data_IF_113188467831
#
_entry.id   IF_113188467831
#
_cell.length_a   1.000
_cell.length_b   1.000
_cell.length_c   1.000
_cell.angle_alpha   90.00
_cell.angle_beta   90.00
_cell.angle_gamma   90.00
#
_symmetry.space_group_name_H-M   'P 1'
#
loop_
_entity.id
_entity.type
_entity.pdbx_description
1 polymer ?
#
# COMPACT_ATOMS: atom_id res chain seq x y z
N UNK A 1 -4.05 0.28 16.59
CA UNK A 1 -4.98 0.68 15.93
C UNK A 1 -5.84 1.72 16.27
N UNK A 2 -6.39 2.34 17.56
CA UNK A 2 -7.01 3.21 17.82
C UNK A 2 -6.83 4.53 17.55
N UNK A 3 -5.04 4.83 17.26
CA UNK A 3 -4.82 6.04 16.65
C UNK A 3 -5.03 6.39 15.45
N UNK A 4 -5.86 5.33 14.43
CA UNK A 4 -6.07 5.71 13.10
C UNK A 4 -7.16 6.06 12.95
N UNK A 5 -8.17 6.25 13.62
CA UNK A 5 -9.46 7.35 13.30
C UNK A 5 -9.46 8.95 13.04
N UNK A 6 -7.85 8.82 14.64
CA UNK A 6 -7.97 10.36 14.77
C UNK A 6 -6.85 11.23 13.04
N UNK A 7 -5.78 9.79 12.81
CA UNK A 7 -5.08 10.05 11.65
C UNK A 7 -5.85 10.41 10.57
N UNK A 8 -6.94 9.54 10.63
CA UNK A 8 -7.66 9.64 9.40
C UNK A 8 -8.71 11.29 9.10
N UNK A 9 -9.04 11.69 10.71
CA UNK A 9 -9.44 12.68 10.73
C UNK A 9 -8.57 13.84 10.27
N UNK A 10 -7.30 13.64 10.55
CA UNK A 10 -6.33 15.23 9.92
C UNK A 10 -6.61 15.25 8.45
N UNK A 11 -6.41 13.37 8.39
CA UNK A 11 -6.24 13.18 6.42
C UNK A 11 -7.46 14.55 6.02
N UNK A 12 -8.70 14.07 6.38
CA UNK A 12 -10.13 14.58 6.06
C UNK A 12 -10.28 15.78 6.42
N UNK A 13 -9.31 16.23 7.48
CA UNK A 13 -9.17 17.82 7.91
C UNK A 13 -8.18 18.86 6.51
N UNK A 14 -7.13 18.29 6.23
CA UNK A 14 -6.35 18.79 4.87
C UNK A 14 -7.04 18.83 3.72
N UNK A 15 -7.43 17.62 3.34
CA UNK A 15 -8.26 17.45 2.32
C UNK A 15 -8.93 18.18 2.08
N UNK A 16 -10.06 18.80 3.10
CA UNK A 16 -11.39 19.50 3.14
C UNK A 16 -10.89 21.39 2.85
N UNK A 17 -9.90 21.52 3.12
CA UNK A 17 -9.27 22.85 3.23
C UNK A 17 -8.26 23.17 2.13
N UNK A 18 -7.48 22.29 1.63
CA UNK A 18 -6.41 22.24 0.37
C UNK A 18 -7.99 22.32 -0.44
N UNK A 19 -9.04 21.40 -0.76
CA UNK A 19 -10.00 21.97 -1.70
C UNK A 19 -9.49 20.78 -3.03
N UNK A 20 -10.00 21.33 -3.89
CA UNK A 20 -9.54 20.73 -5.34
C UNK A 20 -8.25 21.27 -6.05
N UNK A 21 -7.39 22.01 -4.87
CA UNK A 21 -6.00 22.76 -6.17
C UNK A 21 -4.95 21.25 -5.72
N UNK A 22 -3.81 21.21 -6.67
CA UNK A 22 -3.26 20.38 -7.12
C UNK A 22 -1.87 20.35 -5.58
N UNK A 23 -1.61 19.42 -5.41
CA UNK A 23 -0.99 19.17 -3.99
C UNK A 23 0.24 20.29 -4.05
N UNK A 24 0.78 20.03 -4.95
CA UNK A 24 2.52 21.07 -5.08
C UNK A 24 1.88 22.74 -5.06
N UNK A 25 1.07 23.22 -5.99
CA UNK A 25 0.12 24.40 -5.61
C UNK A 25 0.09 24.84 -4.29
N UNK A 26 -0.76 24.12 -3.64
CA UNK A 26 -0.86 24.02 -2.41
C UNK A 26 0.18 24.29 -0.61
N UNK A 27 1.22 23.61 -1.17
CA UNK A 27 2.69 23.53 -0.69
C UNK A 27 3.06 24.72 -0.86
N UNK A 28 3.26 25.46 -2.42
CA UNK A 28 3.76 26.65 -2.68
C UNK A 28 3.27 27.87 -1.95
N UNK A 29 2.06 27.53 -1.90
CA UNK A 29 0.89 28.89 -1.09
C UNK A 29 1.28 28.86 0.35
N UNK A 30 1.28 28.05 1.28
CA UNK A 30 1.38 27.67 2.80
C UNK A 30 2.98 27.59 2.91
N UNK A 31 3.78 26.99 2.13
CA UNK A 31 5.37 26.98 2.22
C UNK A 31 6.47 27.83 2.16
N UNK A 32 5.83 28.15 0.51
CA UNK A 32 7.03 29.19 -0.16
C UNK A 32 7.23 28.15 -1.43
N UNK A 33 8.29 29.16 -2.65
CA UNK A 33 8.44 27.79 -3.80
C UNK A 33 9.98 26.90 -3.13
N UNK A 34 10.79 27.43 -2.50
CA UNK A 34 11.70 26.70 -2.16
C UNK A 34 11.86 25.65 -1.45
N UNK A 35 11.30 25.51 -0.25
CA UNK A 35 10.76 24.52 0.93
C UNK A 35 9.94 23.60 0.24
N UNK A 36 8.68 23.99 -0.75
CA UNK A 36 7.54 22.99 -1.65
C UNK A 36 8.50 22.59 -2.43
N UNK A 37 9.57 22.76 -2.85
CA UNK A 37 10.38 22.16 -4.19
C UNK A 37 10.79 21.10 -2.93
N UNK A 38 11.82 21.01 -1.73
CA UNK A 38 12.43 20.17 -1.35
C UNK A 38 11.28 19.14 -0.58
N UNK A 39 9.87 19.62 0.07
CA UNK A 39 9.01 18.54 0.57
C UNK A 39 8.38 17.65 -0.82
N UNK A 40 7.84 17.77 -2.24
CA UNK A 40 7.71 17.67 -3.14
C UNK A 40 8.41 16.54 -3.76
N UNK A 41 10.21 16.73 -3.65
CA UNK A 41 11.47 16.13 -3.82
C UNK A 41 11.50 14.60 -2.81
N UNK A 42 10.94 14.78 -1.13
CA UNK A 42 11.34 14.14 -0.42
C UNK A 42 9.80 12.95 -0.24
N UNK A 43 8.81 13.97 -0.70
CA UNK A 43 7.66 12.65 -1.40
C UNK A 43 7.70 12.16 -2.52
N UNK A 44 8.38 12.83 -3.82
CA UNK A 44 8.59 12.09 -5.06
C UNK A 44 9.58 10.32 -4.24
N UNK A 45 10.24 11.16 -3.49
CA UNK A 45 11.79 9.72 -3.59
C UNK A 45 10.83 8.68 -2.32
N UNK A 46 9.68 9.23 -1.26
CA UNK A 46 9.14 8.13 -0.70
C UNK A 46 7.88 7.54 -1.36
N UNK A 47 7.53 7.88 -2.46
CA UNK A 47 6.52 7.61 -3.57
C UNK A 47 7.65 6.42 -4.44
N UNK A 48 8.99 6.75 -4.56
CA UNK A 48 9.54 5.81 -5.18
C UNK A 48 10.12 4.49 -4.45
N UNK A 49 10.29 4.93 -3.52
CA UNK A 49 11.06 3.82 -2.60
C UNK A 49 9.85 2.73 -2.18
N UNK A 50 8.35 3.25 -1.97
CA UNK A 50 6.99 2.34 -1.74
C UNK A 50 7.25 1.54 -3.33
N UNK A 51 6.93 2.10 -4.66
CA UNK A 51 7.37 1.17 -6.02
C UNK A 51 8.28 0.87 -5.97
N UNK A 52 9.68 0.87 -5.03
CA UNK A 52 10.62 -0.37 -5.28
C UNK A 52 10.67 -1.53 -3.91
N UNK A 53 10.12 -1.29 -3.20
CA UNK A 53 9.23 -1.94 -2.32
C UNK A 53 8.39 -3.28 -2.30
N UNK A 54 7.28 -2.75 -3.27
CA UNK A 54 6.65 -3.25 -3.76
C UNK A 54 6.80 -4.19 -5.32
N UNK A 55 7.77 -3.53 -6.42
CA UNK A 55 8.50 -4.45 -7.09
C UNK A 55 9.32 -5.48 -6.55
N UNK A 56 10.31 -5.16 -5.56
CA UNK A 56 11.21 -6.25 -5.11
C UNK A 56 10.06 -7.24 -4.61
N UNK A 57 9.08 -7.11 -3.64
CA UNK A 57 8.33 -8.01 -3.34
C UNK A 57 7.99 -8.61 -4.37
N UNK A 58 7.10 -8.33 -5.42
CA UNK A 58 6.37 -8.90 -6.17
C UNK A 58 7.59 -9.81 -6.94
N UNK A 59 8.54 -9.19 -7.29
CA UNK A 59 9.64 -10.26 -8.21
C UNK A 59 9.78 -11.08 -7.33
N UNK A 60 10.23 -10.83 -6.18
CA UNK A 60 11.08 -12.28 -5.51
C UNK A 60 9.68 -13.03 -5.22
N UNK A 61 9.02 -12.93 -4.49
CA UNK A 61 7.78 -13.90 -4.43
C UNK A 61 7.40 -14.71 -5.66
N UNK A 62 6.98 -13.85 -6.73
CA UNK A 62 6.54 -14.57 -7.87
C UNK A 62 7.72 -15.77 -8.41
N UNK A 63 9.01 -14.98 -8.19
CA UNK A 63 10.29 -15.85 -8.76
C UNK A 63 10.07 -17.30 -7.61
N UNK A 64 10.32 -17.10 -6.80
CA UNK A 64 10.58 -18.01 -5.61
C UNK A 64 9.06 -19.19 -5.63
N UNK A 65 8.16 -18.72 -6.35
CA UNK A 65 6.88 -19.37 -6.18
C UNK A 65 6.05 -20.07 -7.23
N UNK A 66 6.52 -19.10 -8.54
CA UNK A 66 5.54 -20.00 -9.67
C UNK A 66 6.51 -20.07 -10.67
N UNK A 67 7.63 -18.69 -10.48
CA UNK A 67 8.54 -18.86 -11.87
C UNK A 67 10.24 -18.99 -11.23
N UNK A 68 10.36 -19.82 -11.23
CA UNK A 68 11.88 -20.04 -10.67
C UNK A 68 13.08 -20.13 -11.72
N UNK A 69 12.62 -20.52 -13.06
CA UNK A 69 13.36 -20.56 -13.99
C UNK A 69 13.28 -19.05 -15.22
N UNK A 70 11.94 -18.51 -14.91
CA UNK A 70 12.38 -16.70 -15.40
C UNK A 70 13.29 -16.06 -14.52
N UNK A 71 13.99 -14.68 -15.70
CA UNK A 71 15.17 -14.35 -14.68
C UNK A 71 14.12 -12.83 -13.85
N UNK A 72 14.70 -12.70 -13.15
CA UNK A 72 14.28 -11.31 -12.56
C UNK A 72 14.03 -10.43 -13.19
N UNK A 73 14.41 -10.09 -13.76
CA UNK A 73 14.84 -8.71 -14.82
C UNK A 73 13.52 -8.92 -16.08
N UNK A 74 13.42 -10.05 -16.49
CA UNK A 74 12.17 -10.30 -17.51
C UNK A 74 11.01 -10.10 -16.47
N UNK A 75 10.51 -10.46 -15.51
CA UNK A 75 9.18 -10.68 -14.58
C UNK A 75 9.18 -8.60 -14.37
N UNK A 76 10.28 -8.42 -14.13
CA UNK A 76 10.70 -6.72 -13.61
C UNK A 76 10.11 -6.04 -14.53
N UNK A 77 10.66 -6.14 -16.21
CA UNK A 77 10.22 -5.55 -17.38
C UNK A 77 8.77 -5.59 -17.82
N UNK A 78 8.43 -6.62 -17.72
CA UNK A 78 6.96 -7.25 -17.82
C UNK A 78 6.09 -6.43 -16.88
N UNK A 79 6.02 -6.31 -15.76
CA UNK A 79 5.09 -6.08 -14.93
C UNK A 79 5.22 -4.34 -14.87
N UNK A 80 6.81 -4.42 -15.55
CA UNK A 80 6.78 -2.29 -15.25
C UNK A 80 6.19 -2.08 -16.62
N UNK A 81 6.22 -2.43 -17.86
CA UNK A 81 5.97 -2.03 -18.80
C UNK A 81 4.33 -1.61 -18.68
N UNK A 82 3.77 -3.06 -18.22
CA UNK A 82 1.90 -2.77 -18.15
C UNK A 82 2.02 -1.78 -16.79
N UNK A 83 2.78 -1.58 -16.11
CA UNK A 83 2.45 -0.67 -15.25
C UNK A 83 2.31 0.75 -15.67
N UNK A 84 3.71 1.51 -16.44
CA UNK A 84 3.88 2.52 -17.35
C UNK A 84 2.84 2.29 -17.96
N UNK A 85 2.09 1.76 -19.31
CA UNK A 85 1.02 2.16 -20.20
C UNK A 85 -0.30 2.27 -19.57
N UNK A 86 -0.07 1.76 -18.25
CA UNK A 86 -1.65 1.99 -17.47
C UNK A 86 -1.46 3.36 -16.90
N UNK A 87 -0.50 3.80 -16.68
CA UNK A 87 -0.20 5.01 -15.53
C UNK A 87 -0.11 6.73 -17.07
N UNK A 88 0.67 5.92 -18.21
CA UNK A 88 0.49 6.77 -19.19
C UNK A 88 -0.93 7.24 -19.56
N UNK A 89 -1.80 6.06 -19.86
CA UNK A 89 -3.70 6.47 -19.49
C UNK A 89 -4.06 7.20 -18.12
N UNK A 90 -3.32 7.03 -16.93
CA UNK A 90 -3.48 8.36 -15.79
C UNK A 90 -4.89 7.40 -15.19
N UNK A 91 -5.23 8.44 -14.09
CA UNK A 91 -5.75 7.96 -13.08
C UNK A 91 -7.32 7.54 -12.96
N UNK A 92 -8.05 7.71 -14.29
CA UNK A 92 -9.50 7.28 -14.90
C UNK A 92 -9.06 6.00 -15.20
N UNK A 93 -7.78 5.86 -16.07
CA UNK A 93 -7.41 4.34 -16.55
C UNK A 93 -7.54 3.40 -15.32
N UNK A 94 -6.56 3.76 -14.38
CA UNK A 94 -6.15 3.49 -12.76
C UNK A 94 -7.09 2.53 -12.16
N UNK A 95 -8.14 3.72 -12.48
CA UNK A 95 -9.52 3.29 -11.48
C UNK A 95 -10.09 2.69 -11.81
N UNK A 96 -10.60 2.97 -13.43
CA UNK A 96 -11.33 1.86 -13.89
C UNK A 96 -10.46 0.51 -13.91
N UNK A 97 -9.87 -0.02 -14.07
CA UNK A 97 -8.16 -1.11 -13.79
C UNK A 97 -9.38 -1.93 -12.68
N UNK A 98 -8.82 -0.47 -11.15
CA UNK A 98 -8.68 -0.91 -10.20
C UNK A 98 -10.58 -1.69 -9.89
N UNK A 99 -11.32 -1.02 -10.07
CA UNK A 99 -12.62 -1.26 -10.41
C UNK A 99 -13.52 -2.51 -10.84
N UNK A 100 -12.60 -3.06 -11.95
CA UNK A 100 -12.65 -3.97 -12.77
C UNK A 100 -12.19 -5.49 -11.62
N UNK A 101 -10.86 -5.19 -11.33
CA UNK A 101 -10.36 -6.50 -10.64
C UNK A 101 -10.37 -6.32 -9.03
N UNK A 102 -11.04 -5.35 -8.46
CA UNK A 102 -11.24 -5.42 -6.75
C UNK A 102 -12.58 -6.57 -6.45
N UNK A 103 -13.44 -6.42 -7.64
CA UNK A 103 -14.84 -7.62 -6.76
C UNK A 103 -14.31 -8.97 -6.54
N UNK A 104 -13.86 -9.22 -8.00
CA UNK A 104 -13.08 -10.90 -7.83
C UNK A 104 -11.81 -10.71 -6.81
N UNK A 105 -11.17 -9.46 -6.49
CA UNK A 105 -10.58 -10.00 -5.09
C UNK A 105 -10.74 -10.15 -3.99
N UNK A 106 -12.20 -9.16 -3.88
CA UNK A 106 -12.68 -9.34 -2.40
C UNK A 106 -13.78 -10.96 -2.78
N UNK A 107 -14.47 -11.56 -3.77
CA UNK A 107 -15.10 -12.64 -3.64
C UNK A 107 -14.33 -13.66 -3.84
N UNK A 108 -13.10 -13.49 -4.23
CA UNK A 108 -11.83 -14.57 -4.22
C UNK A 108 -11.33 -15.02 -2.51
N UNK A 109 -11.41 -13.62 -2.08
CA UNK A 109 -11.16 -13.55 -0.21
C UNK A 109 -12.14 -14.00 0.64
N UNK A 110 -13.44 -13.83 0.42
CA UNK A 110 -14.42 -14.76 0.51
C UNK A 110 -14.38 -15.92 0.25
N UNK A 111 -14.24 -16.47 -0.68
CA UNK A 111 -13.90 -17.73 -1.22
C UNK A 111 -13.31 -18.30 -0.35
N UNK A 112 -11.44 -18.40 -0.37
CA UNK A 112 -10.69 -18.35 0.72
C UNK A 112 -10.64 -18.73 1.86
N UNK A 113 -11.82 -17.95 2.58
CA UNK A 113 -12.44 -17.56 4.13
C UNK A 113 -13.43 -18.49 4.60
N UNK A 114 -14.00 -18.88 3.59
CA UNK A 114 -14.99 -19.71 3.61
C UNK A 114 -14.90 -21.77 3.70
N UNK A 115 -14.19 -21.64 2.65
CA UNK A 115 -13.66 -22.76 2.17
C UNK A 115 -12.81 -23.71 3.10
N UNK A 116 -12.04 -22.82 3.67
CA UNK A 116 -10.66 -23.08 4.82
C UNK A 116 -11.49 -23.32 5.96
N UNK A 117 -13.13 -23.02 6.29
CA UNK A 117 -13.37 -23.03 7.46
C UNK A 117 -13.57 -24.24 8.39
N UNK A 118 -13.48 -25.45 7.58
CA UNK A 118 -12.83 -26.59 8.21
C UNK A 118 -11.64 -26.86 8.46
N UNK A 119 -10.93 -26.60 7.87
CA UNK A 119 -9.37 -26.16 8.45
C UNK A 119 -8.85 -25.54 9.64
N UNK A 120 -10.02 -24.25 10.35
CA UNK A 120 -9.72 -23.33 11.19
C UNK A 120 -9.95 -23.69 12.38
N UNK A 121 -9.49 -24.06 13.44
CA UNK A 121 -9.65 -23.78 14.94
C UNK A 121 -9.36 -22.15 15.39
N UNK A 122 -10.20 -21.43 15.66
CA UNK A 122 -9.59 -20.31 15.97
C UNK A 122 -9.50 -20.61 17.73
N UNK A 123 -9.68 -21.67 18.64
CA UNK A 123 -9.45 -21.53 19.91
C UNK A 123 -7.60 -21.11 19.72
N UNK A 124 -7.24 -21.46 18.56
CA UNK A 124 -5.86 -21.12 18.48
C UNK A 124 -5.40 -19.75 18.41
N UNK A 125 -6.10 -18.86 18.06
CA UNK A 125 -6.32 -17.91 18.25
C UNK A 125 -6.22 -16.98 20.08
N UNK A 126 -6.27 -17.96 20.70
CA UNK A 126 -6.75 -17.48 22.12
C UNK A 126 -5.64 -18.38 22.55
N UNK A 127 -5.23 -17.58 24.24
CA UNK A 127 -5.32 -16.37 24.84
C UNK A 127 -4.77 -15.34 24.00
N UNK A 128 -5.63 -14.26 23.78
CA UNK A 128 -5.58 -12.74 23.16
C UNK A 128 -4.44 -12.00 24.43
N UNK A 129 -3.30 -11.63 24.08
CA UNK A 129 -2.26 -10.77 24.56
C UNK A 129 -2.27 -11.89 26.10
N UNK A 130 -1.18 -12.82 25.83
CA UNK A 130 -0.66 -13.80 26.18
C UNK A 130 0.52 -12.94 26.54
N UNK A 131 1.64 -12.30 25.99
CA UNK A 131 2.92 -11.94 26.25
C UNK A 131 2.49 -9.99 26.27
N UNK A 132 1.22 -10.17 26.91
CA UNK A 132 1.13 -8.22 26.97
C UNK A 132 0.77 -7.55 26.04
N UNK A 133 0.71 -6.26 25.94
CA UNK A 133 0.44 -5.19 25.11
C UNK A 133 1.53 -5.05 24.05
N UNK A 134 2.61 -4.99 24.62
CA UNK A 134 3.92 -4.45 24.23
C UNK A 134 4.14 -5.40 22.57
N UNK A 135 4.25 -6.26 22.58
CA UNK A 135 3.99 -7.36 20.84
C UNK A 135 2.96 -6.77 20.18
N UNK A 136 1.77 -7.26 20.57
CA UNK A 136 0.68 -6.00 20.16
C UNK A 136 1.02 -4.53 19.30
N UNK A 137 1.53 -3.49 19.96
CA UNK A 137 2.20 -2.41 19.75
C UNK A 137 2.86 -2.13 18.57
N UNK A 138 4.18 -3.09 18.90
CA UNK A 138 5.13 -3.07 17.98
C UNK A 138 4.61 -3.95 16.61
N UNK A 139 3.80 -4.82 16.51
CA UNK A 139 3.44 -5.26 15.47
C UNK A 139 2.29 -4.66 14.80
N UNK A 140 1.31 -3.35 15.48
CA UNK A 140 0.42 -2.43 14.78
C UNK A 140 1.16 -1.35 14.19
N UNK A 141 2.78 -1.43 14.43
CA UNK A 141 3.46 0.09 13.94
C UNK A 141 3.47 -0.35 12.49
N UNK A 142 3.85 -2.08 12.26
CA UNK A 142 4.10 -2.50 11.08
C UNK A 142 2.98 -2.62 10.10
N UNK A 143 1.65 -3.04 10.70
CA UNK A 143 0.17 -3.79 10.21
C UNK A 143 -0.30 -2.23 9.88
N UNK A 144 0.07 -0.94 10.56
CA UNK A 144 -0.31 0.11 10.16
C UNK A 144 0.06 1.01 9.18
N UNK A 145 1.18 0.87 8.53
CA UNK A 145 1.79 0.92 7.18
C UNK A 145 0.98 1.20 5.91
N UNK A 146 0.58 -0.11 6.13
CA UNK A 146 -0.22 0.16 4.77
C UNK A 146 -1.69 0.78 4.52
N UNK A 147 -2.04 1.31 6.06
CA UNK A 147 -3.25 1.96 6.01
C UNK A 147 -2.90 3.64 6.03
N UNK A 148 -1.54 4.00 6.34
CA UNK A 148 -1.18 5.15 5.93
C UNK A 148 -0.92 5.45 4.02
N UNK A 149 -0.65 4.72 3.21
CA UNK A 149 -1.02 4.77 2.29
C UNK A 149 -2.43 5.48 1.65
N UNK A 150 -2.99 5.56 2.62
CA UNK A 150 -4.06 6.61 2.57
C UNK A 150 -3.96 7.87 2.25
N UNK A 151 -2.53 8.33 2.97
CA UNK A 151 -2.39 9.69 2.55
C UNK A 151 -1.90 9.90 0.94
N UNK A 152 -1.92 8.81 0.44
CA UNK A 152 -1.45 9.08 -1.37
C UNK A 152 -3.14 10.07 -1.32
N UNK A 153 -4.43 9.56 -1.15
CA UNK A 153 -5.21 10.60 -1.45
C UNK A 153 -5.16 12.29 -1.71
N UNK A 154 -3.75 13.04 -1.00
CA UNK A 154 -3.48 14.52 -0.72
C UNK A 154 -3.08 14.15 -2.40
N UNK A 155 -2.49 13.68 -2.86
CA UNK A 155 -1.81 14.05 -4.13
C UNK A 155 -2.99 14.17 -5.61
N UNK A 156 -3.58 13.14 -5.71
CA UNK A 156 -4.75 13.16 -6.55
C UNK A 156 -6.10 13.51 -6.52
N UNK A 157 -6.40 13.93 -5.21
CA UNK A 157 -7.44 14.09 -4.29
C UNK A 157 -8.27 15.30 -5.45
N UNK A 158 -7.40 16.43 -6.27
CA UNK A 158 -8.31 17.10 -7.00
C UNK A 158 -8.55 16.80 -8.56
N UNK A 159 -8.30 15.67 -8.67
CA UNK A 159 -8.68 14.72 -9.63
C UNK A 159 -9.82 13.91 -9.51
N UNK A 160 -10.34 13.83 -7.92
CA UNK A 160 -11.77 13.39 -7.76
C UNK A 160 -13.00 14.36 -8.12
N UNK A 161 -14.14 13.35 -8.51
CA UNK A 161 -15.38 13.82 -8.68
C UNK A 161 -15.58 14.65 -7.17
N UNK A 162 -16.09 13.99 -6.58
CA UNK A 162 -16.24 13.72 -4.96
C UNK A 162 -15.68 13.97 -3.67
N UNK A 163 -15.35 14.82 -3.07
CA UNK A 163 -14.27 14.88 -1.92
C UNK A 163 -14.38 13.79 -0.95
N UNK A 164 -13.56 12.57 -0.91
CA UNK A 164 -13.84 11.57 0.67
C UNK A 164 -14.39 12.28 1.45
N UNK A 165 -15.54 11.92 1.85
CA UNK A 165 -16.23 12.19 3.26
C UNK A 165 -15.37 11.30 4.81
N UNK A 166 -15.31 12.21 5.84
CA UNK A 166 -14.89 11.54 6.85
C UNK A 166 -15.24 9.84 7.01
N UNK A 167 -16.83 9.83 6.77
CA UNK A 167 -16.99 8.81 6.74
C UNK A 167 -17.07 7.68 6.28
N UNK A 168 -16.16 8.14 4.68
CA UNK A 168 -16.00 7.35 3.27
C UNK A 168 -14.53 7.05 3.76
N UNK A 169 -13.14 7.85 4.57
CA UNK A 169 -12.37 7.57 4.61
C UNK A 169 -11.95 6.74 6.23
N UNK A 170 -13.05 6.72 7.25
CA UNK A 170 -12.99 5.50 8.04
C UNK A 170 -13.54 4.42 7.54
N UNK A 171 -13.96 4.05 6.23
CA UNK A 171 -14.70 2.68 5.79
C UNK A 171 -13.84 2.34 5.13
N UNK A 172 -12.89 2.97 4.30
CA UNK A 172 -11.25 2.78 4.08
C UNK A 172 -10.46 2.11 4.80
N UNK A 173 -10.37 2.72 6.38
CA UNK A 173 -9.60 2.38 7.41
C UNK A 173 -10.04 1.25 7.94
N UNK A 174 -11.28 1.03 8.33
CA UNK A 174 -11.37 -0.75 8.81
C UNK A 174 -11.65 -1.38 7.96
N UNK A 175 -11.60 -1.18 6.76
CA UNK A 175 -11.56 -2.43 5.62
C UNK A 175 -10.17 -2.77 4.66
N UNK A 176 -9.33 -1.90 5.00
CA UNK A 176 -7.93 -2.05 5.10
C UNK A 176 -7.22 -2.67 6.35
N UNK A 177 -7.97 -2.63 7.57
CA UNK A 177 -7.94 -2.64 8.94
C UNK A 177 -8.36 -4.62 8.89
N UNK A 178 -9.43 -4.45 8.47
CA UNK A 178 -10.04 -6.23 7.95
C UNK A 178 -9.27 -7.12 7.27
N UNK A 179 -8.99 -6.47 6.04
CA UNK A 179 -8.03 -7.20 5.28
C UNK A 179 -6.65 -7.37 5.52
N UNK A 180 -6.38 -6.73 6.95
CA UNK A 180 -4.76 -7.04 6.83
C UNK A 180 -5.24 -8.39 8.66
N UNK A 181 -5.96 -8.07 9.05
CA UNK A 181 -6.65 -9.16 10.36
C UNK A 181 -7.27 -9.83 10.26
N UNK A 182 -7.99 -10.17 9.27
CA UNK A 182 -8.83 -11.23 8.82
C UNK A 182 -7.72 -12.94 8.06
N UNK A 183 -7.05 -12.56 7.48
CA UNK A 183 -5.67 -13.71 6.30
C UNK A 183 -5.13 -13.66 7.98
N UNK A 184 -4.74 -12.91 8.75
CA UNK A 184 -3.56 -13.12 9.80
C UNK A 184 -4.58 -14.01 11.26
N UNK A 185 -5.42 -13.95 11.23
CA UNK A 185 -6.63 -15.10 11.86
C UNK A 185 -6.55 -15.80 11.57
N UNK A 186 -6.65 -15.79 10.11
CA UNK A 186 -6.73 -17.69 9.33
C UNK A 186 -5.64 -18.12 9.43
N UNK A 187 -4.63 -17.28 9.31
CA UNK A 187 -3.17 -17.80 9.51
C UNK A 187 -3.24 -18.47 10.72
N UNK A 188 -3.42 -18.17 11.94
CA UNK A 188 -3.20 -18.54 13.28
C UNK A 188 -4.17 -19.55 13.15
N UNK A 189 -5.41 -19.40 13.10
CA UNK A 189 -6.23 -20.73 13.19
C UNK A 189 -5.75 -21.96 12.24
N UNK A 190 -5.27 -22.06 11.01
CA UNK A 190 -5.16 -22.96 10.31
C UNK A 190 -3.46 -23.73 11.07
N UNK A 191 -2.54 -22.92 11.44
CA UNK A 191 -1.25 -23.39 11.98
C UNK A 191 -0.48 -22.88 12.99
N UNK A 192 -1.68 -22.27 13.94
CA UNK A 192 -1.18 -21.86 14.93
C UNK A 192 -0.65 -20.71 15.27
N UNK A 193 -0.39 -19.43 16.21
CA UNK A 193 0.80 -18.59 16.03
C UNK A 193 2.17 -18.94 15.97
N UNK A 194 2.76 -19.76 16.46
CA UNK A 194 4.32 -19.82 16.04
C UNK A 194 4.76 -20.86 14.87
N UNK A 195 4.16 -21.83 14.35
CA UNK A 195 4.04 -21.99 12.95
C UNK A 195 3.73 -21.00 12.24
N UNK A 196 2.58 -20.38 12.36
CA UNK A 196 2.08 -18.51 10.95
C UNK A 196 3.27 -18.01 11.12
N UNK A 197 4.05 -17.56 12.19
CA UNK A 197 5.43 -16.83 12.28
C UNK A 197 6.91 -17.32 11.54
N UNK A 198 6.61 -18.69 11.18
CA UNK A 198 7.86 -18.91 11.04
C UNK A 198 7.51 -18.99 9.25
N UNK A 199 6.18 -18.73 8.67
CA UNK A 199 5.96 -18.52 7.23
C UNK A 199 6.14 -17.32 6.69
N UNK A 200 6.75 -17.35 5.56
CA UNK A 200 7.34 -16.24 4.78
C UNK A 200 6.35 -15.55 4.20
N UNK A 201 5.24 -16.05 3.48
CA UNK A 201 3.43 -15.79 3.08
C UNK A 201 2.51 -16.51 3.89
N UNK A 202 2.61 -16.03 5.05
CA UNK A 202 1.27 -16.74 5.71
C UNK A 202 -0.39 -16.80 5.10
N UNK A 203 -0.24 -15.55 4.70
CA UNK A 203 -1.50 -15.66 3.51
C UNK A 203 -1.97 -16.13 2.83
N UNK A 204 -0.70 -16.84 2.15
CA UNK A 204 -0.67 -17.37 0.48
C UNK A 204 -0.55 -18.90 0.76
N UNK A 205 -0.39 -19.46 2.14
CA UNK A 205 -0.01 -20.42 2.42
C UNK A 205 -1.68 -21.18 2.73
N UNK A 206 -2.89 -20.45 3.15
CA UNK A 206 -3.85 -20.55 3.45
C UNK A 206 -4.49 -21.25 1.91
N UNK A 207 -4.44 -20.73 0.64
CA UNK A 207 -4.16 -20.95 -0.38
C UNK A 207 -4.10 -22.31 -1.10
N UNK A 208 -2.80 -22.71 -0.22
CA UNK A 208 -2.74 -24.06 -0.60
C UNK A 208 -2.93 -25.39 0.16
N UNK A 209 -3.45 -25.15 1.45
CA UNK A 209 -4.09 -26.00 2.08
C UNK A 209 -5.69 -26.45 1.37
N UNK A 210 -6.29 -25.05 0.84
CA UNK A 210 -7.80 -25.38 0.62
C UNK A 210 -7.78 -26.31 -0.48
N UNK A 211 -8.62 -27.30 -0.20
CA UNK A 211 -9.27 -28.53 -0.81
C UNK A 211 -10.62 -28.89 -1.19
N UNK A 212 -10.76 -28.41 -2.66
CA UNK A 212 -12.04 -28.69 -3.23
C UNK A 212 -12.51 -30.22 -3.39
N UNK A 213 -13.25 -31.25 -2.79
CA UNK A 213 -13.03 -32.31 -3.03
C UNK A 213 -12.40 -33.08 -3.04
N UNK A 214 -12.05 -33.91 -3.73
CA UNK A 214 -11.16 -35.22 -4.15
C UNK A 214 -10.07 -34.68 -5.65
N UNK A 215 -10.31 -33.72 -5.99
CA UNK A 215 -9.65 -33.72 -7.21
C UNK A 215 -9.09 -31.79 -7.77
N UNK A 216 -9.28 -31.20 -7.04
CA UNK A 216 -9.21 -29.84 -7.16
C UNK A 216 -8.19 -29.05 -6.28
N UNK A 217 -7.03 -28.58 -6.27
CA UNK A 217 -5.74 -28.79 -4.86
C UNK A 217 -4.97 -27.46 -5.55
N UNK A 218 -4.89 -27.24 -6.71
CA UNK A 218 -4.16 -26.05 -7.23
C UNK A 218 -4.97 -24.71 -7.96
N UNK A 219 -5.65 -24.02 -6.31
CA UNK A 219 -6.61 -22.97 -6.28
C UNK A 219 -5.82 -21.71 -6.16
N UNK A 220 -4.60 -21.87 -5.77
CA UNK A 220 -3.45 -21.10 -5.57
C UNK A 220 -3.18 -19.98 -6.33
N UNK A 221 -3.23 -20.53 -7.92
CA UNK A 221 -3.30 -19.88 -8.55
C UNK A 221 -4.27 -18.22 -8.89
N UNK A 222 -5.46 -19.08 -7.58
CA UNK A 222 -6.50 -17.30 -7.31
C UNK A 222 -5.82 -16.63 -6.49
N UNK A 223 -4.91 -17.01 -5.60
CA UNK A 223 -3.78 -16.03 -5.11
C UNK A 223 -2.61 -15.39 -5.70
N UNK A 224 -2.69 -15.25 -6.84
CA UNK A 224 -1.54 -15.23 -8.18
C UNK A 224 -2.50 -13.92 -8.32
N UNK A 225 -4.24 -14.04 -8.69
CA UNK A 225 -4.61 -13.23 -9.56
C UNK A 225 -4.77 -12.08 -8.06
N UNK A 226 -4.79 -12.39 -7.30
CA UNK A 226 -5.28 -11.24 -5.95
C UNK A 226 -4.13 -10.53 -5.49
N UNK A 227 -3.02 -10.72 -5.62
CA UNK A 227 -1.45 -10.27 -5.16
C UNK A 227 -0.99 -9.22 -6.45
N UNK A 228 -0.99 -10.30 -7.69
CA UNK A 228 -1.20 -8.90 -9.03
C UNK A 228 -1.57 -8.14 -9.20
N UNK A 229 -2.92 -8.55 -8.83
CA UNK A 229 -3.72 -6.99 -8.99
C UNK A 229 -3.68 -5.91 -8.19
N UNK A 230 -3.05 -6.44 -7.04
CA UNK A 230 -3.03 -5.22 -6.07
C UNK A 230 -1.77 -4.47 -6.35
N UNK A 231 -0.75 -5.54 -6.55
CA UNK A 231 1.20 -4.93 -6.65
C UNK A 231 0.82 -4.13 -8.24
N UNK A 232 0.14 -4.39 -8.82
CA UNK A 232 -0.07 -3.72 -10.56
C UNK A 232 -0.95 -2.27 -10.18
N UNK A 233 -1.96 -2.08 -9.32
CA UNK A 233 -2.36 -0.66 -9.26
C UNK A 233 -1.51 -0.24 -8.53
N UNK A 234 -0.98 -0.62 -6.98
CA UNK A 234 -0.10 0.07 -6.49
C UNK A 234 1.13 0.67 -7.33
N UNK A 235 1.69 -0.65 -8.20
CA UNK A 235 2.84 0.27 -8.70
C UNK A 235 2.80 1.55 -10.07
N UNK A 236 1.40 1.14 -10.82
CA UNK A 236 0.96 2.06 -11.74
C UNK A 236 0.07 3.38 -11.01
N UNK A 237 -0.26 3.23 -9.50
CA UNK A 237 -0.70 4.60 -9.09
C UNK A 237 0.31 5.42 -8.92
N UNK A 238 1.85 4.76 -8.13
CA UNK A 238 2.71 5.02 -8.04
C UNK A 238 3.80 5.44 -8.71
N UNK A 239 4.03 5.27 -10.03
CA UNK A 239 4.54 5.54 -11.17
C UNK A 239 3.32 6.96 -11.59
N UNK A 240 1.93 7.20 -11.69
CA UNK A 240 1.71 8.22 -11.80
C UNK A 240 1.64 9.42 -11.20
N UNK A 241 1.47 9.11 -9.59
CA UNK A 241 1.86 10.23 -8.53
C UNK A 241 2.96 10.66 -8.99
N UNK A 242 4.12 10.03 -9.31
CA UNK A 242 5.37 10.39 -9.28
C UNK A 242 5.59 11.44 -10.57
N UNK A 243 4.80 11.17 -11.25
CA UNK A 243 5.03 12.60 -12.67
C UNK A 243 4.20 13.25 -12.38
N UNK A 244 2.94 13.09 -11.72
CA UNK A 244 1.75 14.12 -11.58
C UNK A 244 1.96 15.13 -10.37
N UNK A 245 3.00 15.22 -9.50
CA UNK A 245 3.18 15.91 -8.45
C UNK A 245 3.76 16.77 -9.11
N UNK A 246 5.15 16.94 -10.21
CA UNK A 246 5.41 18.56 -10.72
C UNK A 246 5.39 18.58 -11.33
N UNK A 247 3.72 18.17 -12.17
CA UNK A 247 2.74 19.34 -13.12
C UNK A 247 3.97 19.45 -14.28
N UNK A 248 4.70 18.36 -15.14
CA UNK A 248 5.43 18.51 -15.57
C UNK A 248 4.17 18.97 -17.02
N UNK A 249 4.44 19.68 -18.47
CA UNK A 249 3.76 19.50 -19.61
C UNK A 249 3.39 18.18 -20.51
N UNK A 250 4.07 17.49 -20.40
CA UNK A 250 4.20 16.23 -21.01
C UNK A 250 4.97 15.10 -19.56
N UNK A 251 4.12 14.25 -19.56
CA UNK A 251 4.39 13.17 -17.76
C UNK A 251 5.56 11.99 -18.53
N UNK A 252 5.48 11.38 -19.92
CA UNK A 252 5.92 10.65 -20.38
C UNK A 252 7.67 10.28 -19.73
N UNK A 253 8.31 11.98 -20.06
CA UNK A 253 9.67 11.49 -19.57
C UNK A 253 10.22 11.46 -17.72
N UNK A 254 8.80 11.84 -16.93
CA UNK A 254 9.31 11.36 -15.83
C UNK A 254 8.80 10.02 -15.35
N UNK A 255 7.67 9.50 -16.10
CA UNK A 255 7.25 8.17 -16.27
C UNK A 255 8.63 7.32 -16.49
N UNK A 256 9.03 7.54 -18.25
CA UNK A 256 10.33 7.03 -18.20
C UNK A 256 11.33 6.54 -17.34
N UNK A 257 11.89 8.33 -16.69
CA UNK A 257 12.99 7.71 -15.60
C UNK A 257 12.53 7.25 -14.48
N UNK A 258 11.24 7.48 -13.76
CA UNK A 258 10.62 6.37 -12.68
C UNK A 258 10.87 5.10 -13.19
N UNK A 259 10.27 4.74 -14.31
CA UNK A 259 10.05 2.92 -14.75
C UNK A 259 11.98 2.70 -14.60
N UNK A 260 12.54 3.30 -15.18
CA UNK A 260 13.88 2.74 -15.53
C UNK A 260 14.58 2.95 -14.47
N UNK A 261 14.35 3.80 -13.58
CA UNK A 261 15.42 3.95 -12.27
C UNK A 261 14.86 2.56 -11.04
N UNK A 262 13.32 2.12 -11.35
CA UNK A 262 13.44 1.06 -10.65
C UNK A 262 13.30 -0.29 -11.44
N UNK A 263 13.40 -0.33 -12.71
CA UNK A 263 14.37 -1.35 -13.58
C UNK A 263 15.32 -1.58 -13.10
N UNK A 264 16.32 -0.34 -13.07
CA UNK A 264 17.42 -0.71 -12.51
C UNK A 264 17.83 -1.11 -11.17
N UNK A 265 17.14 -0.78 -10.33
CA UNK A 265 17.24 -0.69 -8.90
C UNK A 265 16.88 -2.55 -8.81
N UNK A 266 16.25 -2.83 -9.30
CA UNK A 266 15.55 -4.20 -9.34
C UNK A 266 17.29 -5.44 -9.57
N UNK A 267 18.13 -4.95 -10.05
CA UNK A 267 18.70 -5.77 -10.78
C UNK A 267 20.23 -5.81 -9.51
N UNK A 268 19.60 -4.51 -8.74
CA UNK A 268 20.92 -4.87 -7.41
C UNK A 268 20.82 -6.66 -6.83
N UNK A 269 21.94 -6.99 -6.36
CA UNK A 269 21.81 -8.55 -5.43
C UNK A 269 21.37 -8.35 -4.27
N UNK A 270 20.39 -8.06 -4.33
CA UNK A 270 20.22 -7.64 -2.37
C UNK A 270 18.95 -9.20 -2.61
N UNK A 271 19.53 -10.03 -1.17
CA UNK A 271 18.80 -11.26 -0.69
C UNK A 271 17.45 -11.28 0.09
N UNK A 272 16.90 -11.69 0.18
CA UNK A 272 15.71 -12.04 0.21
C UNK A 272 15.56 -11.16 2.12
N UNK A 273 16.68 -12.07 2.55
CA UNK A 273 16.62 -12.16 4.11
C UNK A 273 17.15 -10.40 3.90
N UNK A 274 18.06 -10.00 3.37
CA UNK A 274 18.46 -8.34 3.81
C UNK A 274 17.38 -7.41 3.50
N UNK A 275 16.37 -7.53 2.48
CA UNK A 275 15.28 -6.97 2.27
C UNK A 275 13.99 -6.83 3.29
N UNK A 276 14.01 -8.17 3.67
CA UNK A 276 13.04 -7.91 4.76
C UNK A 276 14.10 -7.64 5.90
N UNK A 277 15.03 -7.36 6.08
CA UNK A 277 16.12 -6.69 7.44
C UNK A 277 15.68 -4.94 7.06
N UNK A 278 15.84 -4.90 5.84
CA UNK A 278 15.53 -3.13 5.64
C UNK A 278 14.56 -3.00 6.08
N UNK A 279 13.03 -3.72 5.05
CA UNK A 279 11.88 -3.87 5.50
C UNK A 279 11.54 -2.99 7.13
N UNK A 280 12.22 -4.10 8.26
CA UNK A 280 11.66 -4.15 9.59
C UNK A 280 12.15 -2.63 10.24
N UNK A 281 13.74 -2.54 9.73
CA UNK A 281 14.74 -1.62 10.57
C UNK A 281 14.73 -0.19 9.87
N UNK A 282 14.75 -0.19 8.90
CA UNK A 282 14.55 1.21 8.14
C UNK A 282 13.36 1.58 7.54
N UNK A 283 12.52 0.64 6.52
CA UNK A 283 11.54 1.62 5.90
C UNK A 283 10.18 1.91 6.67
N UNK A 284 9.93 0.55 7.34
CA UNK A 284 8.54 1.28 7.94
C UNK A 284 9.04 2.10 9.13
N UNK A 285 9.46 1.95 9.83
CA UNK A 285 10.02 2.61 10.86
C UNK A 285 10.03 4.47 10.41
N UNK A 286 10.46 4.30 9.29
CA UNK A 286 11.32 5.72 8.26
C UNK A 286 9.44 6.21 7.62
N UNK A 287 8.59 5.32 6.72
CA UNK A 287 7.27 5.65 6.48
C UNK A 287 6.58 5.84 7.34
N UNK A 288 6.64 5.33 8.64
CA UNK A 288 5.77 5.38 9.67
C UNK A 288 6.07 7.28 10.38
N UNK A 289 6.83 7.50 10.13
CA UNK A 289 7.98 8.64 10.87
C UNK A 289 7.04 10.21 9.94
N UNK A 290 7.62 9.50 8.46
CA UNK A 290 7.74 10.61 7.63
C UNK A 290 5.90 11.02 6.89
N UNK A 291 4.89 10.14 7.41
CA UNK A 291 3.73 10.13 7.14
C UNK A 291 3.03 10.38 8.07
N UNK A 292 3.27 10.02 9.10
CA UNK A 292 2.53 10.91 10.31
C UNK A 292 3.11 12.30 10.67
N UNK A 293 4.38 12.96 10.65
CA UNK A 293 4.81 13.93 10.60
C UNK A 293 4.82 14.81 9.74
N UNK A 294 4.73 14.53 8.18
CA UNK A 294 4.17 14.88 7.34
C UNK A 294 2.86 15.52 7.61
N UNK A 295 1.94 14.68 7.96
CA UNK A 295 0.48 14.83 8.40
C UNK A 295 -0.01 15.79 9.17
N UNK A 296 0.79 15.64 10.57
CA UNK A 296 0.70 16.72 11.29
C UNK A 296 1.07 17.98 10.90
N UNK A 297 2.17 18.38 10.23
CA UNK A 297 2.76 19.60 10.02
C UNK A 297 1.71 19.81 9.20
N UNK A 298 1.13 19.35 8.13
CA UNK A 298 0.04 19.88 6.82
C UNK A 298 -1.04 19.98 7.95
N UNK A 299 -1.37 19.91 8.69
CA UNK A 299 -2.90 19.92 9.55
C UNK A 299 -2.06 20.67 10.73
N UNK A 300 -1.11 20.91 11.13
CA UNK A 300 -1.08 22.28 11.50
C UNK A 300 -0.90 24.10 10.96
N UNK A 301 0.17 23.74 9.79
CA UNK A 301 0.11 24.64 9.09
C UNK A 301 -1.39 25.11 7.99
N UNK A 302 -2.39 24.16 8.04
CA UNK A 302 -3.66 24.72 7.54
C UNK A 302 -4.23 25.06 8.94
N UNK A 303 -4.11 25.10 10.25
CA UNK A 303 -4.96 25.33 11.12
C UNK A 303 -4.62 26.59 11.52
N UNK A 304 -2.74 26.93 11.69
CA UNK A 304 -2.65 27.98 11.69
C UNK A 304 -3.06 29.27 10.60
N UNK A 305 -3.18 28.99 9.59
CA UNK A 305 -3.34 29.70 8.24
C UNK A 305 -5.39 30.13 8.44
N UNK A 306 -5.83 29.41 8.94
CA UNK A 306 -6.98 29.35 9.34
C UNK A 306 -7.21 30.49 10.10
N UNK A 307 -6.53 30.69 11.19
CA UNK A 307 -6.84 31.43 12.64
C UNK A 307 -6.17 32.85 11.97
N UNK A 308 -5.29 33.21 11.23
CA UNK A 308 -5.02 34.38 10.54
C UNK A 308 -5.83 34.91 9.47
N UNK A 309 -6.77 34.26 9.29
CA UNK A 309 -7.75 34.43 8.11
C UNK A 309 -8.91 34.77 9.06
N UNK A 310 -9.08 34.07 9.81
CA UNK A 310 -10.47 35.00 10.72
C UNK A 310 -10.40 36.35 11.77
N UNK A 311 -8.92 36.39 12.19
CA UNK A 311 -8.57 37.58 12.76
C UNK A 311 -8.07 38.83 11.74
N UNK A 312 -8.75 38.78 10.62
CA UNK A 312 -8.58 39.56 9.55
C UNK A 312 -9.90 40.21 9.21
#
# INVERSE_FOLDING_TARGET
>A
MALLPVWGACLVYIMKHKGQQPFSDWLQHHFGKGLSVIILAAVSIYIWLQGYVTLFYFIVWTHSTYMPHTPKFVLALLVLACCFFLATGGLRSIAITSGILLPFVVILGVFVMTFNFKHKDYSLVLPLLADGFAPVWRGSLYAASGIFELVLLLFFQHRLINRPSFAGVLFMIFSLAGLTIGPLMGAISIYGAEEAALQRYPAFEQWRVLELGKYIEHLDVFAIYQWVSGEFIRLSLSLFIIADVWKPKNRTPLLLLATGTLLIAILAPISDVRFLQFLKTMYFPSTFVLVIGLTFLFAGKTWISRWRMRGS
#
